data_IF_264929477658
#
_entry.id   IF_264929477658
#
_cell.length_a   1.000
_cell.length_b   1.000
_cell.length_c   1.000
_cell.angle_alpha   90.00
_cell.angle_beta   90.00
_cell.angle_gamma   90.00
#
_symmetry.space_group_name_H-M   'P 1'
#
loop_
_entity.id
_entity.type
_entity.pdbx_description
1 polymer ?
#
# COMPACT_ATOMS: atom_id res chain seq x y z
N UNK A 1 -21.05 -21.78 20.70
CA UNK A 1 -20.33 -22.46 19.64
C UNK A 1 -21.26 -21.75 18.59
N UNK A 2 -20.64 -21.27 17.55
CA UNK A 2 -21.17 -21.60 16.22
C UNK A 2 -21.39 -22.88 15.29
N UNK A 3 -22.15 -23.32 14.92
CA UNK A 3 -22.40 -24.39 13.93
C UNK A 3 -22.44 -24.33 12.56
N UNK A 4 -21.30 -23.02 12.42
CA UNK A 4 -20.54 -22.72 10.57
C UNK A 4 -20.76 -21.29 10.70
N UNK A 5 -19.34 -21.49 9.87
CA UNK A 5 -19.02 -19.89 9.68
C UNK A 5 -19.16 -19.64 8.03
N UNK A 6 -18.82 -18.43 7.41
CA UNK A 6 -19.00 -18.06 5.94
C UNK A 6 -18.23 -16.79 5.80
N UNK A 7 -17.78 -16.83 4.47
CA UNK A 7 -16.94 -15.40 4.03
C UNK A 7 -18.11 -14.49 3.11
N UNK A 8 -17.87 -13.27 3.37
CA UNK A 8 -18.40 -12.42 2.61
C UNK A 8 -17.48 -12.12 1.31
N UNK A 9 -17.65 -12.62 0.47
CA UNK A 9 -16.90 -12.27 -0.98
C UNK A 9 -17.58 -10.84 -1.56
N UNK A 10 -17.02 -9.98 -2.57
CA UNK A 10 -17.85 -9.27 -3.17
C UNK A 10 -17.89 -9.45 -4.83
N UNK A 11 -16.98 -10.62 -5.18
CA UNK A 11 -17.39 -11.14 -6.59
C UNK A 11 -18.66 -12.31 -6.30
N UNK A 12 -18.22 -13.51 -5.05
CA UNK A 12 -19.15 -14.57 -4.93
C UNK A 12 -19.95 -14.41 -4.39
N UNK A 13 -20.20 -13.27 -3.18
CA UNK A 13 -21.27 -13.51 -2.19
C UNK A 13 -21.05 -14.03 -1.00
N UNK A 14 -21.78 -14.98 -0.51
CA UNK A 14 -21.43 -15.95 0.37
C UNK A 14 -20.40 -17.01 -0.11
N UNK A 15 -19.53 -17.24 0.72
CA UNK A 15 -18.68 -18.34 0.39
C UNK A 15 -18.31 -19.34 1.92
N UNK A 16 -18.59 -20.69 1.31
CA UNK A 16 -18.30 -21.29 2.58
C UNK A 16 -16.53 -21.75 2.39
N UNK A 17 -16.11 -21.59 4.12
CA UNK A 17 -14.78 -22.06 4.43
C UNK A 17 -13.89 -22.51 3.24
N UNK A 18 -14.38 -24.20 3.02
CA UNK A 18 -13.60 -24.64 1.88
C UNK A 18 -13.94 -25.15 1.03
N UNK A 19 -14.60 -23.68 -0.34
CA UNK A 19 -14.75 -23.29 -1.36
C UNK A 19 -13.21 -22.56 -1.89
N UNK A 20 -12.38 -23.45 -2.68
CA UNK A 20 -11.40 -23.11 -3.61
C UNK A 20 -12.23 -21.85 -4.25
N UNK A 21 -11.96 -20.42 -4.82
CA UNK A 21 -12.36 -19.57 -5.85
C UNK A 21 -10.95 -18.98 -6.23
N UNK A 22 -11.17 -18.63 -7.78
CA UNK A 22 -10.22 -17.92 -8.13
C UNK A 22 -10.00 -16.79 -7.81
N UNK A 23 -8.33 -16.02 -7.84
CA UNK A 23 -8.24 -15.35 -7.62
C UNK A 23 -9.10 -13.67 -8.20
N UNK A 24 -9.81 -13.02 -7.23
CA UNK A 24 -10.53 -11.69 -7.97
C UNK A 24 -10.30 -10.61 -7.22
N UNK A 25 -10.54 -9.45 -7.77
CA UNK A 25 -9.85 -8.03 -7.02
C UNK A 25 -10.92 -7.38 -7.22
N UNK A 26 -11.98 -7.18 -6.16
CA UNK A 26 -13.14 -6.97 -6.47
C UNK A 26 -13.76 -6.80 -4.94
N UNK A 27 -14.15 -5.31 -4.90
CA UNK A 27 -14.46 -4.87 -3.34
C UNK A 27 -15.31 -3.78 -3.04
N UNK A 28 -16.64 -4.43 -2.45
CA UNK A 28 -17.59 -3.59 -2.32
C UNK A 28 -17.48 -1.68 -2.17
N UNK A 29 -16.38 -1.62 -1.73
CA UNK A 29 -15.42 -0.49 -1.34
C UNK A 29 -16.12 0.73 -2.16
N UNK A 30 -15.94 0.27 -4.28
CA UNK A 30 -15.66 0.98 -5.06
C UNK A 30 -17.13 0.30 -5.83
N UNK A 31 -17.76 -0.07 -5.35
CA UNK A 31 -19.05 -0.40 -5.92
C UNK A 31 -20.28 0.90 -5.63
N UNK A 32 -20.80 1.22 -6.77
CA UNK A 32 -22.02 2.50 -6.65
C UNK A 32 -23.08 1.63 -5.12
N UNK A 33 -23.99 3.00 -4.78
CA UNK A 33 -25.04 1.93 -3.79
C UNK A 33 -26.11 1.16 -4.68
N UNK A 34 -26.52 1.04 -5.58
CA UNK A 34 -27.11 0.63 -6.64
C UNK A 34 -26.60 -0.88 -6.90
N UNK A 35 -25.82 -0.96 -7.17
CA UNK A 35 -24.56 -2.64 -7.45
C UNK A 35 -24.36 -3.32 -5.73
N UNK A 36 -24.28 -2.26 -5.03
CA UNK A 36 -24.47 -2.96 -3.62
C UNK A 36 -25.44 -3.10 -3.18
N UNK A 37 -26.38 -3.02 -3.32
CA UNK A 37 -27.68 -3.45 -3.14
C UNK A 37 -28.08 -4.59 -4.21
N UNK A 38 -27.37 -4.66 -5.52
CA UNK A 38 -27.86 -5.88 -5.91
C UNK A 38 -27.00 -6.99 -5.79
N UNK A 39 -25.65 -6.46 -4.97
CA UNK A 39 -25.03 -7.94 -4.58
C UNK A 39 -25.35 -8.12 -3.44
N UNK A 40 -25.91 -7.15 -2.59
CA UNK A 40 -26.82 -7.76 -1.01
C UNK A 40 -28.04 -8.47 -1.13
N UNK A 41 -29.01 -8.60 -2.45
CA UNK A 41 -30.02 -9.21 -3.04
C UNK A 41 -29.17 -10.51 -3.16
N UNK A 42 -28.33 -10.78 -3.63
CA UNK A 42 -27.73 -11.96 -4.25
C UNK A 42 -27.20 -12.77 -2.80
N UNK A 43 -26.28 -11.81 -1.92
CA UNK A 43 -26.00 -12.63 -0.73
C UNK A 43 -27.24 -12.65 -0.21
N UNK A 44 -28.33 -12.52 -0.36
CA UNK A 44 -29.75 -13.03 0.87
C UNK A 44 -30.30 -14.24 0.07
N UNK A 45 -30.46 -14.25 -0.76
CA UNK A 45 -31.13 -15.51 -1.75
C UNK A 45 -30.01 -16.58 -1.52
N UNK A 46 -28.41 -16.27 -1.35
CA UNK A 46 -27.64 -17.19 -1.00
C UNK A 46 -27.91 -17.86 0.80
N UNK A 47 -27.89 -16.73 1.26
CA UNK A 47 -28.34 -17.20 3.32
C UNK A 47 -29.64 -17.81 3.10
N UNK A 48 -31.04 -17.89 2.19
CA UNK A 48 -31.86 -18.12 2.57
C UNK A 48 -32.22 -20.26 2.42
N UNK A 49 -31.12 -20.45 1.62
CA UNK A 49 -30.71 -21.70 1.54
C UNK A 49 -30.39 -22.53 2.59
N UNK A 50 -29.09 -21.40 3.49
CA UNK A 50 -28.32 -21.61 4.77
C UNK A 50 -29.51 -21.67 6.35
N UNK A 51 -29.94 -20.28 6.09
CA UNK A 51 -30.67 -19.88 7.05
C UNK A 51 -32.15 -19.89 7.42
N UNK A 52 -33.00 -20.09 9.02
CA UNK A 52 -34.30 -20.27 8.73
C UNK A 52 -34.84 -19.85 10.11
N UNK A 53 -35.81 -19.09 9.78
CA UNK A 53 -36.45 -18.27 10.67
C UNK A 53 -35.95 -18.62 12.09
N UNK A 54 -35.36 -17.81 13.76
CA UNK A 54 -35.24 -18.03 14.76
C UNK A 54 -33.87 -18.35 14.30
N UNK A 55 -32.53 -18.31 13.57
CA UNK A 55 -31.63 -18.93 13.63
C UNK A 55 -30.85 -17.11 14.16
N UNK A 56 -29.11 -17.53 14.86
CA UNK A 56 -28.97 -16.34 15.03
C UNK A 56 -26.92 -16.66 14.23
N UNK A 57 -27.25 -14.93 13.60
CA UNK A 57 -25.88 -13.95 12.57
C UNK A 57 -24.95 -13.61 13.60
N UNK A 58 -23.76 -14.06 13.54
CA UNK A 58 -22.72 -13.01 14.01
C UNK A 58 -22.02 -12.59 12.62
N UNK A 59 -22.56 -11.03 12.54
CA UNK A 59 -21.38 -10.67 11.44
C UNK A 59 -20.31 -9.49 12.20
N UNK A 60 -19.00 -10.36 11.85
CA UNK A 60 -17.47 -9.93 11.63
C UNK A 60 -17.53 -8.96 10.20
N UNK A 61 -18.20 -8.58 9.51
CA UNK A 61 -17.75 -8.06 8.69
C UNK A 61 -17.71 -6.40 8.25
N UNK A 62 -17.12 -5.74 7.46
CA UNK A 62 -17.35 -4.14 7.53
C UNK A 62 -18.30 -3.84 6.71
N UNK A 63 -18.43 -2.48 7.86
CA UNK A 63 -19.86 -2.08 6.98
C UNK A 63 -20.65 -1.91 5.71
N UNK A 64 -19.89 -1.84 4.80
CA UNK A 64 -19.99 -1.95 3.32
C UNK A 64 -20.99 -3.31 2.83
N UNK A 65 -20.27 -4.54 3.53
CA UNK A 65 -20.21 -6.06 3.77
C UNK A 65 -22.12 -5.90 4.30
N UNK A 66 -22.31 -5.30 5.52
CA UNK A 66 -23.27 -5.83 6.03
C UNK A 66 -24.81 -4.84 5.79
N UNK A 67 -24.56 -3.28 5.75
CA UNK A 67 -25.53 -2.54 5.67
C UNK A 67 -26.42 -3.19 4.59
N UNK A 68 -26.66 -3.70 3.71
CA UNK A 68 -27.85 -4.09 3.02
C UNK A 68 -28.44 -5.67 3.22
N UNK A 69 -27.76 -6.51 4.14
CA UNK A 69 -28.01 -7.84 4.78
C UNK A 69 -29.22 -7.46 5.73
N UNK A 70 -28.51 -6.56 6.58
CA UNK A 70 -28.96 -6.63 8.82
C UNK A 70 -30.65 -6.46 8.44
N UNK A 71 -30.97 -5.61 7.61
CA UNK A 71 -32.68 -5.04 7.63
C UNK A 71 -33.38 -6.10 7.18
N UNK A 72 -33.20 -6.88 6.34
CA UNK A 72 -33.57 -7.87 5.18
C UNK A 72 -33.59 -9.13 6.43
N UNK A 73 -32.50 -10.14 6.74
CA UNK A 73 -32.24 -10.88 7.69
C UNK A 73 -33.25 -10.41 8.81
N UNK A 74 -33.36 -9.62 9.60
CA UNK A 74 -33.98 -9.38 10.46
C UNK A 74 -35.71 -9.73 9.93
N UNK A 75 -36.19 -8.95 9.04
CA UNK A 75 -37.30 -9.04 8.26
C UNK A 75 -38.32 -10.64 8.46
N UNK A 76 -36.91 -11.72 7.86
CA UNK A 76 -37.15 -12.72 8.10
C UNK A 76 -37.28 -13.82 9.27
N UNK A 77 -37.07 -13.16 10.43
CA UNK A 77 -36.71 -13.73 11.70
C UNK A 77 -35.84 -14.00 12.57
N UNK A 78 -34.86 -13.26 11.35
CA UNK A 78 -33.37 -14.13 11.89
C UNK A 78 -32.95 -12.72 13.10
N UNK A 79 -31.92 -13.35 13.79
CA UNK A 79 -31.39 -12.26 14.71
C UNK A 79 -30.31 -12.28 14.28
N UNK A 80 -29.79 -10.82 14.40
CA UNK A 80 -28.48 -10.66 13.84
C UNK A 80 -28.23 -9.84 15.07
N UNK A 81 -26.41 -10.17 15.34
CA UNK A 81 -25.65 -9.34 16.39
C UNK A 81 -24.83 -8.67 15.29
N UNK A 82 -24.03 -7.82 15.73
CA UNK A 82 -23.41 -7.14 15.37
C UNK A 82 -21.99 -6.79 16.33
N UNK A 83 -21.54 -7.47 17.40
CA UNK A 83 -20.34 -6.86 18.52
C UNK A 83 -19.88 -6.19 18.07
N UNK A 84 -19.03 -5.81 17.27
CA UNK A 84 -18.16 -4.92 16.73
C UNK A 84 -18.93 -3.45 16.32
N UNK A 85 -19.83 -3.74 16.46
CA UNK A 85 -20.33 -2.11 15.85
C UNK A 85 -20.11 -0.86 16.52
N UNK A 86 -19.84 -0.18 15.81
CA UNK A 86 -18.93 1.17 15.95
C UNK A 86 -17.49 1.01 16.56
N UNK A 87 -16.71 0.20 16.74
CA UNK A 87 -15.44 -0.23 17.56
C UNK A 87 -14.80 0.00 16.46
N UNK A 88 -13.64 0.72 16.35
CA UNK A 88 -12.19 1.27 15.57
C UNK A 88 -11.61 -0.52 15.23
N UNK A 89 -10.73 -0.79 14.15
CA UNK A 89 -10.12 -2.20 13.98
C UNK A 89 -9.61 -2.84 15.51
N UNK A 90 -8.62 -1.96 16.35
CA UNK A 90 -8.07 -2.23 17.22
C UNK A 90 -8.61 -3.08 18.47
N UNK A 91 -10.08 -1.65 18.70
CA UNK A 91 -10.92 -2.72 19.71
C UNK A 91 -11.64 -4.09 18.82
N UNK A 92 -11.80 -3.88 17.52
CA UNK A 92 -12.62 -5.23 17.43
C UNK A 92 -11.49 -6.26 17.37
N UNK A 93 -9.90 -6.38 17.22
CA UNK A 93 -8.91 -7.20 17.60
C UNK A 93 -8.50 -7.63 18.85
N UNK A 94 -8.63 -6.84 19.53
CA UNK A 94 -9.25 -6.92 21.22
C UNK A 94 -10.29 -7.58 21.81
N UNK A 95 -11.58 -6.97 21.28
CA UNK A 95 -12.98 -8.14 21.31
C UNK A 95 -12.20 -9.29 20.98
N UNK A 96 -12.19 -9.48 19.93
CA UNK A 96 -11.76 -11.00 19.19
C UNK A 96 -10.66 -11.56 20.32
N UNK A 97 -9.86 -11.09 20.58
CA UNK A 97 -8.76 -11.69 21.34
C UNK A 97 -9.22 -11.69 22.99
N UNK A 98 -10.11 -11.13 23.45
CA UNK A 98 -10.86 -11.57 24.92
C UNK A 98 -11.80 -12.32 24.36
N UNK A 99 -12.44 -12.58 23.66
CA UNK A 99 -14.13 -13.34 22.94
C UNK A 99 -12.99 -14.56 22.95
N UNK A 100 -12.03 -15.09 22.46
CA UNK A 100 -11.41 -16.24 22.31
C UNK A 100 -10.59 -16.72 23.80
N UNK A 101 -10.27 -15.74 24.46
CA UNK A 101 -10.12 -16.42 26.08
C UNK A 101 -11.15 -16.62 26.96
N UNK A 102 -12.49 -16.12 26.62
CA UNK A 102 -13.49 -16.43 27.01
C UNK A 102 -14.27 -17.41 26.21
N UNK A 103 -13.99 -19.02 26.89
CA UNK A 103 -14.75 -20.12 26.06
C UNK A 103 -14.76 -20.86 27.37
N UNK A 104 -15.78 -21.06 28.47
CA UNK A 104 -16.64 -22.38 28.97
C UNK A 104 -16.48 -23.59 28.22
N UNK A 105 -15.89 -24.59 28.68
CA UNK A 105 -16.27 -26.01 28.50
C UNK A 105 -17.84 -26.47 28.77
N UNK A 106 -18.41 -25.92 27.98
CA UNK A 106 -20.26 -26.21 28.55
C UNK A 106 -20.53 -27.68 27.55
N UNK A 107 -20.59 -28.59 27.77
CA UNK A 107 -20.96 -30.19 26.65
C UNK A 107 -22.76 -29.48 26.73
N UNK A 108 -22.51 -29.57 25.11
CA UNK A 108 -23.86 -29.82 24.43
C UNK A 108 -25.36 -30.21 24.91
N UNK A 109 -26.26 -29.52 25.13
CA UNK A 109 -27.56 -29.97 24.86
C UNK A 109 -28.23 -29.81 23.86
N UNK A 110 -29.16 -31.43 23.22
CA UNK A 110 -29.18 -31.51 21.54
C UNK A 110 -30.45 -30.34 21.29
N UNK A 111 -30.95 -29.15 22.18
CA UNK A 111 -32.12 -28.12 21.40
C UNK A 111 -31.63 -26.78 21.50
N UNK A 112 -30.41 -26.46 21.43
CA UNK A 112 -29.91 -25.02 21.54
C UNK A 112 -29.91 -24.02 19.75
N UNK A 113 -30.03 -23.10 19.86
CA UNK A 113 -30.16 -22.22 18.65
C UNK A 113 -29.00 -22.17 17.95
N UNK A 114 -29.21 -22.46 16.23
CA UNK A 114 -28.10 -22.29 15.60
C UNK A 114 -27.44 -21.06 15.59
N UNK A 115 -26.08 -21.34 16.06
CA UNK A 115 -25.36 -19.60 15.57
C UNK A 115 -24.65 -19.60 14.80
N UNK A 116 -24.00 -19.05 13.51
CA UNK A 116 -23.32 -18.72 12.27
C UNK A 116 -22.75 -17.46 12.40
N UNK A 117 -20.97 -17.47 12.09
CA UNK A 117 -19.82 -16.46 12.29
C UNK A 117 -19.90 -16.00 10.75
N UNK A 118 -19.96 -15.08 10.54
CA UNK A 118 -19.20 -14.34 8.84
C UNK A 118 -18.01 -13.57 9.69
N UNK A 119 -16.96 -13.80 9.00
CA UNK A 119 -15.54 -13.53 9.03
C UNK A 119 -14.35 -13.08 8.25
N UNK A 120 -13.72 -11.94 8.22
CA UNK A 120 -12.30 -11.31 7.18
C UNK A 120 -11.11 -11.97 7.66
N UNK A 121 -10.10 -12.25 7.36
CA UNK A 121 -8.68 -13.00 7.80
C UNK A 121 -8.12 -12.25 8.15
N UNK A 122 -6.94 -12.21 9.53
CA UNK A 122 -5.91 -11.43 10.13
C UNK A 122 -4.08 -11.96 10.01
N UNK A 123 -3.58 -10.71 10.18
CA UNK A 123 -1.83 -11.26 10.23
C UNK A 123 -1.41 -10.62 11.62
N UNK A 124 -0.20 -11.27 11.97
CA UNK A 124 0.53 -11.16 13.24
C UNK A 124 1.39 -9.49 13.51
N UNK A 125 1.80 -8.94 14.25
CA UNK A 125 2.74 -7.99 14.45
C UNK A 125 4.33 -8.56 15.48
N UNK A 126 5.16 -8.12 14.63
CA UNK A 126 6.80 -7.98 15.10
C UNK A 126 7.10 -6.33 15.45
N UNK A 127 8.01 -6.52 16.39
CA UNK A 127 8.27 -4.98 17.05
C UNK A 127 9.26 -4.02 16.52
N UNK A 128 9.33 -2.83 16.35
CA UNK A 128 10.15 -1.94 15.43
C UNK A 128 11.26 -1.72 16.43
N UNK A 129 12.13 -1.81 15.19
CA UNK A 129 13.94 -0.77 15.35
C UNK A 129 13.81 0.49 15.23
N UNK A 130 14.89 0.96 16.35
CA UNK A 130 15.39 2.37 15.67
C UNK A 130 15.38 2.99 14.97
N UNK A 131 15.68 4.27 14.30
CA UNK A 131 15.81 4.87 13.58
C UNK A 131 17.39 4.92 13.17
N UNK A 132 17.84 4.80 11.71
CA UNK A 132 18.85 4.62 11.48
C UNK A 132 19.67 6.57 11.45
N UNK A 133 21.23 6.61 12.24
CA UNK A 133 21.46 8.47 12.18
C UNK A 133 21.57 9.10 10.47
N UNK A 134 21.40 10.07 10.17
CA UNK A 134 21.53 10.60 9.25
C UNK A 134 22.65 10.61 8.95
N UNK A 135 24.21 10.92 9.45
CA UNK A 135 25.38 11.10 9.37
C UNK A 135 25.33 9.59 8.14
N UNK A 136 25.22 8.88 8.93
CA UNK A 136 25.60 7.45 8.16
C UNK A 136 24.84 6.84 7.05
N UNK A 137 23.37 7.88 6.85
CA UNK A 137 23.28 7.39 5.38
C UNK A 137 23.74 8.20 4.35
N UNK A 138 24.07 9.66 5.09
CA UNK A 138 24.94 10.86 3.51
C UNK A 138 26.38 10.30 3.64
N UNK A 139 27.18 9.03 4.04
CA UNK A 139 28.34 8.76 3.98
C UNK A 139 27.69 7.58 2.96
N UNK A 140 27.02 6.49 3.45
CA UNK A 140 26.51 5.59 2.41
C UNK A 140 26.07 6.21 1.04
N UNK A 141 25.31 7.70 0.66
CA UNK A 141 24.78 8.18 -0.50
C UNK A 141 26.15 8.44 -0.94
N UNK A 142 27.02 8.53 -0.65
CA UNK A 142 28.33 9.06 -1.25
C UNK A 142 29.26 7.81 -1.30
N UNK A 143 29.39 6.85 -0.80
CA UNK A 143 30.01 5.18 -1.11
C UNK A 143 29.26 4.26 -2.34
N UNK A 144 27.97 4.71 -2.88
CA UNK A 144 27.03 4.65 -3.84
C UNK A 144 27.62 4.97 -4.88
N UNK A 145 28.64 6.09 -5.33
CA UNK A 145 29.15 6.33 -6.88
C UNK A 145 30.53 5.53 -6.81
N UNK A 146 30.35 4.18 -6.45
CA UNK A 146 31.47 3.21 -7.17
C UNK A 146 31.24 2.60 -8.25
N UNK A 147 31.82 2.37 -9.63
CA UNK A 147 31.72 2.01 -11.37
C UNK A 147 30.95 0.28 -10.50
N UNK A 148 29.27 0.58 -11.25
CA UNK A 148 28.52 -0.11 -10.99
C UNK A 148 28.64 -0.97 -12.99
N UNK A 149 28.41 -2.81 -12.30
CA UNK A 149 28.79 -3.59 -13.56
C UNK A 149 27.13 -3.68 -13.61
N UNK A 150 27.23 -4.16 -15.37
CA UNK A 150 25.87 -4.51 -15.79
C UNK A 150 24.88 -5.82 -14.92
N UNK A 151 23.85 -6.20 -14.56
CA UNK A 151 23.78 -7.55 -13.98
C UNK A 151 23.39 -8.45 -14.65
N UNK A 152 22.81 -9.56 -13.85
CA UNK A 152 22.10 -10.79 -14.41
C UNK A 152 21.24 -10.70 -15.30
N UNK A 153 20.08 -10.11 -14.87
CA UNK A 153 18.80 -9.31 -15.44
C UNK A 153 18.33 -8.19 -15.52
N UNK A 154 17.20 -8.07 -16.04
CA UNK A 154 16.34 -7.11 -16.30
C UNK A 154 16.41 -5.59 -15.06
N UNK A 155 16.20 -6.25 -13.85
CA UNK A 155 16.04 -5.80 -12.32
C UNK A 155 17.64 -5.42 -12.09
N UNK A 156 18.42 -6.03 -12.15
CA UNK A 156 19.71 -6.14 -12.00
C UNK A 156 20.47 -4.41 -12.99
N UNK A 157 19.83 -4.65 -14.21
CA UNK A 157 20.27 -3.67 -15.44
C UNK A 157 19.33 -2.34 -15.14
N UNK A 158 18.12 -2.20 -14.72
CA UNK A 158 17.62 -1.10 -14.10
C UNK A 158 18.20 -0.60 -12.67
N UNK A 159 18.57 -1.22 -11.44
CA UNK A 159 18.96 -0.73 -10.52
C UNK A 159 20.69 -0.04 -11.05
N UNK A 160 21.63 -0.55 -12.25
CA UNK A 160 22.62 0.34 -12.59
C UNK A 160 22.63 1.32 -13.18
N UNK A 161 21.12 1.22 -13.94
CA UNK A 161 21.23 2.75 -14.65
C UNK A 161 20.50 3.06 -13.68
N UNK A 162 20.01 3.75 -12.37
CA UNK A 162 19.67 4.42 -11.40
C UNK A 162 20.51 4.98 -10.79
N UNK A 163 21.86 3.63 -10.40
CA UNK A 163 23.18 4.18 -9.75
C UNK A 163 23.84 5.31 -10.99
N UNK A 164 23.76 5.08 -12.04
CA UNK A 164 24.59 5.87 -13.35
C UNK A 164 23.51 7.48 -12.99
N UNK A 165 22.24 7.31 -12.76
CA UNK A 165 21.65 8.60 -12.43
C UNK A 165 21.81 9.25 -11.38
N UNK A 166 22.42 8.57 -10.42
CA UNK A 166 22.73 8.77 -9.10
C UNK A 166 24.39 9.69 -8.76
N UNK A 167 25.12 9.11 -10.25
CA UNK A 167 26.45 9.82 -10.19
C UNK A 167 26.39 10.78 -11.04
N UNK A 168 25.30 10.59 -12.06
CA UNK A 168 25.09 11.82 -13.21
C UNK A 168 24.69 13.46 -12.72
N UNK A 169 23.27 12.91 -11.67
CA UNK A 169 22.27 14.15 -11.54
C UNK A 169 21.93 14.52 -9.73
N UNK A 170 22.94 13.34 -9.52
CA UNK A 170 23.08 13.00 -7.57
C UNK A 170 22.57 12.44 -7.09
N UNK A 171 22.65 11.76 -6.09
CA UNK A 171 21.43 11.22 -4.93
C UNK A 171 21.96 11.94 -3.89
N UNK A 172 20.36 12.06 -2.85
CA UNK A 172 20.64 12.65 -1.34
C UNK A 172 19.38 12.13 -1.17
N UNK A 173 19.32 11.99 0.60
CA UNK A 173 18.48 11.98 1.58
C UNK A 173 17.26 12.56 1.25
N UNK A 174 15.84 12.63 1.20
CA UNK A 174 15.07 13.51 0.88
C UNK A 174 15.29 14.46 1.95
N UNK A 175 15.24 14.38 3.24
CA UNK A 175 15.56 15.04 4.52
C UNK A 175 16.50 16.11 4.27
N UNK A 176 17.06 16.31 3.73
CA UNK A 176 18.70 16.92 3.14
C UNK A 176 18.13 17.58 2.14
N UNK A 177 16.76 17.99 0.44
CA UNK A 177 17.13 18.43 0.05
C UNK A 177 15.91 19.47 0.71
N UNK A 178 16.25 20.25 -0.57
CA UNK A 178 15.87 21.97 -0.27
C UNK A 178 15.61 22.53 -1.86
N UNK A 179 14.88 23.34 -2.18
CA UNK A 179 14.78 24.27 -2.88
C UNK A 179 15.69 24.97 -3.75
N UNK A 180 17.00 25.16 -2.87
CA UNK A 180 18.39 25.79 -3.16
C UNK A 180 19.18 24.99 -3.63
N UNK A 181 18.59 23.43 -3.94
CA UNK A 181 19.25 22.61 -4.66
C UNK A 181 18.63 22.68 -6.16
N UNK A 182 19.74 22.29 -7.53
CA UNK A 182 19.79 22.35 -8.56
C UNK A 182 18.82 21.09 -9.13
N UNK A 183 17.73 21.71 -9.37
CA UNK A 183 16.78 20.61 -9.69
C UNK A 183 16.30 20.36 -10.95
N UNK A 184 16.02 19.91 -12.26
CA UNK A 184 14.89 20.01 -13.32
C UNK A 184 13.90 20.12 -12.95
N UNK A 185 13.40 20.84 -14.02
CA UNK A 185 11.70 21.37 -14.02
C UNK A 185 11.01 20.36 -13.81
N UNK A 186 11.41 18.96 -14.63
CA UNK A 186 10.34 17.89 -14.64
C UNK A 186 11.43 17.19 -14.54
N UNK A 187 10.66 15.54 -14.50
CA UNK A 187 11.52 14.38 -14.22
C UNK A 187 10.60 13.07 -13.22
N UNK A 188 11.61 12.09 -13.50
CA UNK A 188 11.18 10.88 -12.79
C UNK A 188 12.31 10.84 -11.56
N UNK A 189 11.28 10.52 -10.47
CA UNK A 189 12.50 10.52 -9.13
C UNK A 189 12.37 9.03 -9.03
N UNK A 190 13.16 8.24 -8.26
CA UNK A 190 13.83 6.94 -7.93
C UNK A 190 13.94 7.00 -6.24
N UNK A 191 13.25 6.42 -5.62
CA UNK A 191 13.70 6.31 -4.04
C UNK A 191 14.20 4.82 -3.55
N UNK A 192 15.19 5.07 -3.08
CA UNK A 192 16.31 3.83 -2.39
C UNK A 192 16.45 4.20 -0.96
N UNK A 193 15.91 3.06 -0.31
CA UNK A 193 15.62 2.63 1.22
C UNK A 193 16.97 2.35 2.01
N UNK A 194 17.96 2.98 2.23
CA UNK A 194 19.28 2.89 2.53
C UNK A 194 18.69 1.22 3.92
N UNK A 195 17.88 0.75 4.01
CA UNK A 195 17.78 -0.14 4.88
C UNK A 195 17.23 -1.98 4.38
N UNK A 196 17.07 -1.19 3.08
CA UNK A 196 16.88 -2.77 1.96
C UNK A 196 18.06 -2.39 0.99
N UNK A 197 19.01 -3.21 1.70
CA UNK A 197 20.33 -3.66 0.99
C UNK A 197 20.26 -4.77 -0.28
N UNK A 198 21.27 -4.42 -0.89
CA UNK A 198 21.25 -5.80 -2.27
C UNK A 198 22.36 -6.57 -2.03
N UNK A 199 22.45 -7.49 -2.23
CA UNK A 199 23.89 -8.79 -1.88
C UNK A 199 24.70 -8.73 -3.56
N UNK A 200 23.63 -8.35 -4.67
CA UNK A 200 24.01 -8.50 -6.28
C UNK A 200 25.08 -7.68 -6.98
N UNK A 201 25.87 -6.57 -5.73
CA UNK A 201 26.59 -5.46 -6.34
C UNK A 201 25.97 -4.64 -7.67
N UNK A 202 24.77 -4.64 -8.32
CA UNK A 202 25.07 -3.63 -9.04
C UNK A 202 24.09 -2.25 -8.51
N UNK A 203 23.40 -2.93 -7.13
CA UNK A 203 23.55 -1.34 -6.49
C UNK A 203 23.31 -1.77 -4.93
N UNK A 204 23.85 -1.00 -4.43
CA UNK A 204 23.94 -1.43 -2.55
C UNK A 204 22.41 -1.47 -2.13
N UNK A 205 21.43 -0.52 -2.83
CA UNK A 205 20.19 -0.36 -1.99
C UNK A 205 19.01 -0.34 -3.05
N UNK A 206 17.83 -1.61 -2.57
CA UNK A 206 16.63 -1.62 -3.48
C UNK A 206 15.97 -0.01 -3.38
N UNK A 207 15.67 -0.27 -4.60
CA UNK A 207 14.63 0.92 -5.81
C UNK A 207 13.03 0.38 -4.66
N UNK A 208 12.73 1.43 -4.19
CA UNK A 208 11.82 0.98 -3.08
C UNK A 208 10.23 2.08 -3.75
N UNK A 209 10.63 3.09 -4.52
CA UNK A 209 9.27 3.87 -5.20
C UNK A 209 10.18 4.41 -6.48
N UNK A 210 8.91 4.51 -7.68
CA UNK A 210 9.25 5.23 -8.65
C UNK A 210 8.12 6.32 -8.87
N UNK A 211 8.28 7.55 -9.04
CA UNK A 211 7.29 8.38 -9.49
C UNK A 211 7.83 9.32 -10.18
N UNK A 212 6.63 10.26 -10.99
CA UNK A 212 6.53 11.28 -11.46
C UNK A 212 5.70 12.63 -11.15
N UNK A 213 5.39 13.55 -11.94
CA UNK A 213 4.34 14.30 -11.75
C UNK A 213 4.18 15.04 -13.42
N UNK A 214 3.26 16.44 -13.44
CA UNK A 214 2.59 16.17 -14.66
C UNK A 214 2.47 15.41 -15.95
N UNK A 215 1.78 15.08 -15.33
CA UNK A 215 0.43 13.69 -16.17
C UNK A 215 -0.91 14.30 -17.02
N UNK A 216 -1.40 15.43 -16.45
CA UNK A 216 -1.80 16.35 -17.34
C UNK A 216 -1.41 17.49 -17.97
N UNK A 217 -2.42 18.42 -19.23
CA UNK A 217 -1.97 19.23 -19.77
C UNK A 217 -1.50 20.57 -19.25
N UNK A 218 -2.14 20.22 -17.83
CA UNK A 218 -2.55 21.81 -17.35
C UNK A 218 -1.55 22.00 -16.01
N UNK A 219 -0.64 21.11 -15.76
CA UNK A 219 -0.13 20.71 -14.86
C UNK A 219 1.13 21.76 -14.95
N UNK A 220 1.33 22.89 -13.72
CA UNK A 220 2.08 23.56 -13.14
C UNK A 220 3.01 22.85 -12.23
N UNK A 221 2.80 21.73 -11.51
CA UNK A 221 3.87 21.10 -10.60
C UNK A 221 4.99 20.87 -11.60
N UNK A 222 6.38 21.15 -10.69
CA UNK A 222 7.68 21.11 -10.21
C UNK A 222 8.42 19.62 -10.00
N UNK A 223 9.18 19.47 -10.56
CA UNK A 223 9.88 18.27 -9.84
C UNK A 223 10.00 18.23 -8.23
N UNK A 224 10.54 19.64 -8.28
CA UNK A 224 10.82 20.24 -6.39
C UNK A 224 9.46 20.66 -5.80
N UNK A 225 8.52 20.74 -6.04
CA UNK A 225 7.22 20.60 -5.93
C UNK A 225 6.50 19.82 -5.59
N UNK A 226 6.61 18.33 -6.20
CA UNK A 226 6.39 17.24 -5.86
C UNK A 226 6.65 16.45 -4.92
N UNK A 227 8.35 16.39 -5.26
CA UNK A 227 9.86 16.26 -4.16
C UNK A 227 8.80 16.68 -2.37
N UNK A 228 9.05 17.85 -2.69
CA UNK A 228 8.72 18.68 -1.18
C UNK A 228 7.31 18.52 -0.59
N UNK A 229 6.32 17.91 -1.08
CA UNK A 229 4.90 16.96 -1.01
C UNK A 229 5.37 16.23 0.18
N UNK A 230 6.24 15.19 -0.77
CA UNK A 230 6.86 13.79 0.24
C UNK A 230 7.88 14.69 1.54
N UNK A 231 8.79 15.28 1.31
CA UNK A 231 9.60 15.56 2.62
C UNK A 231 8.81 15.95 3.89
N UNK A 232 7.84 17.11 3.33
CA UNK A 232 7.62 17.63 4.42
C UNK A 232 8.41 18.79 4.84
N UNK A 233 7.42 19.58 5.96
CA UNK A 233 7.99 20.82 6.33
C UNK A 233 9.74 20.31 7.05
N UNK A 234 10.13 21.49 7.87
CA UNK A 234 10.91 21.77 8.62
C UNK A 234 10.66 20.87 10.32
N UNK A 235 9.71 21.44 10.61
CA UNK A 235 8.81 20.69 11.55
C UNK A 235 8.63 19.58 11.82
N UNK A 236 8.66 18.49 10.71
CA UNK A 236 8.36 17.17 10.63
C UNK A 236 6.87 16.95 10.50
N UNK A 237 6.58 17.93 10.14
CA UNK A 237 4.89 17.83 9.54
C UNK A 237 4.89 17.63 8.11
N UNK A 238 3.37 16.43 7.72
CA UNK A 238 3.71 16.82 6.24
C UNK A 238 2.09 16.54 6.13
N UNK A 239 1.73 16.71 4.85
CA UNK A 239 0.39 16.25 4.01
C UNK A 239 0.43 15.18 3.48
N UNK A 240 -0.34 14.30 4.33
CA UNK A 240 -0.75 12.98 3.80
C UNK A 240 -2.10 13.06 2.74
N UNK A 241 -2.78 13.88 3.04
CA UNK A 241 -3.92 14.17 2.07
C UNK A 241 -3.04 14.38 0.20
N UNK A 242 -2.45 15.47 0.35
CA UNK A 242 -1.58 15.57 -0.80
C UNK A 242 -0.82 14.67 -1.52
N UNK A 243 -0.26 13.66 -0.67
CA UNK A 243 0.72 12.85 -0.99
C UNK A 243 0.30 11.44 -0.65
N UNK A 244 0.07 10.66 -1.86
CA UNK A 244 -0.50 9.30 -1.75
C UNK A 244 0.86 8.33 -1.02
N UNK A 245 2.31 8.69 -1.29
CA UNK A 245 3.22 7.89 -0.45
C UNK A 245 3.01 8.05 1.39
N UNK A 246 3.11 9.18 1.33
CA UNK A 246 2.60 9.46 2.99
C UNK A 246 1.44 8.90 3.31
N UNK A 247 0.08 9.06 2.78
CA UNK A 247 -0.72 7.81 2.84
C UNK A 247 -0.72 6.74 3.15
N UNK A 248 0.16 5.70 2.37
CA UNK A 248 0.41 4.63 2.55
C UNK A 248 1.28 3.99 3.61
N UNK A 249 2.45 5.09 3.89
CA UNK A 249 3.63 5.05 4.69
C UNK A 249 2.51 5.05 6.19
N UNK A 250 2.29 6.45 6.68
CA UNK A 250 1.53 6.26 7.54
C UNK A 250 0.71 4.79 7.56
N UNK A 251 -0.78 4.07 6.61
CA UNK A 251 -1.28 3.34 7.03
C UNK A 251 -0.21 2.10 7.33
N UNK A 252 0.78 1.84 6.38
CA UNK A 252 1.52 0.66 6.88
C UNK A 252 2.31 0.96 8.59
N UNK A 253 2.73 2.21 8.86
CA UNK A 253 2.87 2.31 10.42
C UNK A 253 1.78 2.14 11.39
N UNK A 254 0.72 2.60 11.24
CA UNK A 254 -0.44 2.14 11.88
C UNK A 254 -0.53 0.34 11.97
N UNK A 255 -0.52 -0.23 10.93
CA UNK A 255 -0.72 -1.39 10.78
C UNK A 255 -0.05 -2.20 11.51
N UNK A 256 1.35 -2.03 11.63
CA UNK A 256 2.35 -2.58 12.46
C UNK A 256 2.56 -2.77 13.52
N UNK A 257 2.34 -1.50 14.17
CA UNK A 257 1.86 -1.15 15.51
C UNK A 257 0.29 -2.09 16.18
N UNK A 258 -0.32 -2.49 15.26
CA UNK A 258 -1.70 -2.71 15.17
C UNK A 258 -2.72 -1.70 16.05
N UNK A 259 -2.19 -0.02 15.44
CA UNK A 259 -2.92 0.52 15.58
C UNK A 259 -4.52 1.10 14.68
N UNK A 260 -5.02 2.58 15.23
CA UNK A 260 -5.70 3.02 13.69
C UNK A 260 -5.99 4.58 13.90
N UNK A 261 -6.06 5.40 13.00
CA UNK A 261 -6.17 6.82 13.02
C UNK A 261 -7.71 7.36 12.20
N UNK A 262 -8.71 7.98 12.90
CA UNK A 262 -9.74 7.67 12.17
C UNK A 262 -9.75 8.97 11.30
N UNK A 263 -9.37 9.75 11.31
CA UNK A 263 -9.11 10.59 9.96
C UNK A 263 -7.98 10.54 9.34
N UNK A 264 -7.14 9.64 9.29
CA UNK A 264 -5.62 9.14 8.41
C UNK A 264 -6.31 8.90 7.21
N UNK A 265 -6.33 9.38 5.97
CA UNK A 265 -6.15 8.86 4.40
C UNK A 265 -7.57 9.60 4.25
N UNK A 266 -8.66 10.17 5.07
CA UNK A 266 -10.07 10.08 5.03
C UNK A 266 -9.66 12.14 4.13
N UNK A 267 -10.78 11.76 3.26
CA UNK A 267 -11.04 13.18 2.94
C UNK A 267 -9.79 14.09 2.11
N UNK A 268 -9.82 15.13 1.42
CA UNK A 268 -8.70 16.11 0.45
C UNK A 268 -8.39 17.05 1.70
N UNK A 269 -9.18 17.15 2.32
CA UNK A 269 -8.79 18.48 3.32
C UNK A 269 -9.47 17.94 4.97
N UNK A 270 -8.96 18.84 5.95
CA UNK A 270 -9.47 18.55 7.14
C UNK A 270 -9.32 19.71 8.15
N UNK A 271 -10.04 20.21 9.37
CA UNK A 271 -10.43 20.98 10.07
C UNK A 271 -8.59 20.93 10.72
N UNK A 272 -8.76 22.32 11.27
CA UNK A 272 -7.06 22.45 12.21
C UNK A 272 -7.09 21.63 13.10
N UNK A 273 -8.02 21.24 13.54
CA UNK A 273 -7.94 20.60 14.70
C UNK A 273 -8.02 19.01 14.69
N UNK A 274 -8.45 18.32 13.46
CA UNK A 274 -7.91 17.11 13.07
C UNK A 274 -6.94 17.15 12.36
N UNK A 275 -5.99 18.37 11.75
CA UNK A 275 -4.88 17.72 11.87
C UNK A 275 -4.08 17.93 12.81
N UNK A 276 -4.26 18.86 13.70
CA UNK A 276 -3.22 18.54 14.68
C UNK A 276 -3.29 17.08 16.02
N UNK A 277 -4.36 16.74 15.54
CA UNK A 277 -4.78 14.67 16.16
C UNK A 277 -3.39 13.66 15.13
N UNK A 278 -3.45 14.38 14.06
CA UNK A 278 -2.44 13.46 13.49
C UNK A 278 -0.91 13.93 13.11
N UNK A 279 -0.31 14.87 14.18
CA UNK A 279 0.61 15.27 13.76
C UNK A 279 1.70 14.25 14.74
N UNK A 280 1.60 12.95 15.76
CA UNK A 280 2.29 12.16 16.01
C UNK A 280 2.95 11.28 14.42
N UNK A 281 1.73 11.19 13.89
CA UNK A 281 1.80 10.00 13.06
C UNK A 281 2.33 10.65 11.53
N UNK A 282 2.52 12.12 11.20
CA UNK A 282 3.07 12.85 10.21
C UNK A 282 4.41 12.66 10.46
N UNK A 283 4.66 13.25 12.34
CA UNK A 283 6.20 13.08 12.26
C UNK A 283 6.59 11.89 12.28
N UNK A 284 6.13 10.72 12.21
CA UNK A 284 6.60 9.37 12.20
C UNK A 284 6.98 9.09 10.46
N UNK A 285 6.06 9.54 9.77
CA UNK A 285 5.80 9.29 8.40
C UNK A 285 7.02 10.47 7.56
N UNK A 286 6.89 11.28 8.57
CA UNK A 286 8.18 12.51 7.97
C UNK A 286 9.91 11.21 8.78
N UNK A 287 9.43 11.04 9.26
CA UNK A 287 11.06 9.97 9.77
C UNK A 287 10.78 9.05 8.90
N UNK A 288 10.19 7.96 8.21
CA UNK A 288 10.14 7.43 7.77
C UNK A 288 10.86 7.70 6.19
N UNK A 289 10.22 8.79 5.77
CA UNK A 289 10.50 8.94 4.60
C UNK A 289 11.85 9.79 4.15
N UNK A 290 11.89 11.07 5.06
CA UNK A 290 13.59 11.68 4.87
C UNK A 290 14.75 10.96 5.04
N UNK A 291 14.57 9.73 5.54
CA UNK A 291 15.68 8.73 5.40
C UNK A 291 16.08 8.12 4.07
N UNK A 292 15.25 8.07 2.97
CA UNK A 292 15.02 7.62 1.70
C UNK A 292 15.93 8.26 0.86
N UNK A 293 16.77 7.92 0.20
CA UNK A 293 17.60 8.09 -0.61
C UNK A 293 16.62 8.47 -2.03
N UNK A 294 17.04 9.74 -2.82
CA UNK A 294 16.03 10.10 -3.91
C UNK A 294 17.35 10.25 -5.01
N UNK A 295 17.32 9.72 -6.19
CA UNK A 295 17.63 10.40 -7.38
C UNK A 295 16.70 10.71 -8.54
N UNK A 296 17.27 11.28 -9.61
CA UNK A 296 15.85 11.93 -10.77
C UNK A 296 16.75 11.34 -11.73
N UNK A 297 15.43 11.73 -12.69
CA UNK A 297 15.69 11.25 -14.58
C UNK A 297 15.12 13.06 -15.04
N UNK A 298 15.44 13.89 -15.59
CA UNK A 298 15.54 14.76 -15.90
C UNK A 298 14.66 14.49 -17.37
N UNK A 299 13.08 14.45 -17.51
CA UNK A 299 12.37 14.19 -18.62
C UNK A 299 11.43 15.58 -18.94
N UNK A 300 11.96 16.35 -19.75
CA UNK A 300 11.53 17.59 -20.14
C UNK A 300 10.44 17.59 -20.57
N UNK A 301 9.88 16.55 -21.23
CA UNK A 301 8.87 17.13 -22.29
C UNK A 301 7.40 17.74 -21.90
N UNK A 302 6.75 18.37 -22.16
CA UNK A 302 5.58 19.00 -22.34
C UNK A 302 4.56 18.13 -20.94
N UNK A 303 3.97 18.77 -20.21
CA UNK A 303 2.65 17.98 -19.50
C UNK A 303 1.99 17.17 -20.08
N UNK A 304 1.07 16.06 -19.90
CA UNK A 304 0.20 15.37 -20.53
C UNK A 304 0.30 14.04 -20.01
N UNK A 305 -0.48 13.44 -20.81
CA UNK A 305 -0.88 11.81 -20.64
C UNK A 305 -0.04 11.24 -21.76
N UNK A 306 0.68 11.59 -22.54
CA UNK A 306 1.49 11.31 -23.43
C UNK A 306 3.05 10.97 -23.25
N UNK A 307 3.31 11.98 -21.55
CA UNK A 307 4.72 12.47 -21.62
C UNK A 307 5.54 10.48 -21.25
N UNK A 308 6.48 10.64 -22.09
CA UNK A 308 7.52 10.36 -21.56
C UNK A 308 7.98 10.25 -20.05
N UNK A 309 8.16 11.15 -19.25
CA UNK A 309 7.79 10.78 -17.78
C UNK A 309 6.51 9.13 -17.25
N UNK A 310 5.62 9.69 -17.76
CA UNK A 310 4.81 8.52 -17.65
C UNK A 310 5.29 7.27 -17.63
N UNK A 311 5.52 6.77 -19.78
CA UNK A 311 6.08 5.86 -19.96
C UNK A 311 7.66 5.39 -18.94
N UNK A 312 8.40 6.06 -18.40
CA UNK A 312 9.46 5.69 -17.65
C UNK A 312 9.06 5.35 -16.55
N UNK A 313 8.15 5.88 -15.84
CA UNK A 313 7.56 5.70 -14.15
C UNK A 313 6.75 3.95 -14.32
N UNK A 314 5.80 4.01 -15.84
CA UNK A 314 5.03 2.60 -15.91
C UNK A 314 5.89 1.42 -15.94
N UNK A 315 7.18 1.60 -16.64
CA UNK A 315 8.18 0.78 -17.30
C UNK A 315 9.17 0.49 -16.31
N UNK A 316 9.30 1.29 -15.42
CA UNK A 316 10.35 0.72 -14.46
C UNK A 316 9.73 0.62 -13.07
N UNK A 317 8.62 0.62 -13.09
CA UNK A 317 7.48 -0.05 -11.94
C UNK A 317 7.20 -1.31 -12.53
N UNK A 318 6.98 -1.56 -13.88
CA UNK A 318 6.90 -3.18 -14.44
C UNK A 318 7.84 -3.85 -14.07
N UNK A 319 9.36 -3.36 -14.38
CA UNK A 319 10.57 -4.29 -14.31
C UNK A 319 10.49 -4.53 -12.99
N UNK A 320 10.56 -3.29 -11.80
CA UNK A 320 10.52 -3.64 -10.52
C UNK A 320 9.59 -4.99 -9.74
N UNK A 321 8.20 -5.21 -10.75
CA UNK A 321 7.54 -5.94 -9.98
C UNK A 321 7.36 -7.15 -10.90
N UNK A 322 7.74 -7.16 -12.03
CA UNK A 322 8.30 -8.35 -13.28
C UNK A 322 9.04 -9.36 -12.63
N UNK A 323 8.99 -10.65 -12.30
CA UNK A 323 10.21 -11.53 -11.75
C UNK A 323 9.75 -11.66 -10.25
N UNK A 324 8.38 -12.49 -9.99
CA UNK A 324 8.34 -13.17 -8.75
C UNK A 324 7.89 -14.42 -9.54
N UNK A 325 8.11 -15.70 -9.56
CA UNK A 325 7.88 -16.82 -10.02
C UNK A 325 7.08 -17.31 -9.07
N UNK A 326 5.75 -17.47 -9.29
CA UNK A 326 4.82 -18.19 -7.81
C UNK A 326 6.12 -19.37 -7.08
N UNK A 327 5.81 -18.33 -5.52
CA UNK A 327 6.86 -19.43 -4.74
C UNK A 327 8.20 -18.45 -4.70
N UNK A 328 8.79 -17.73 -5.26
CA UNK A 328 10.48 -16.76 -4.95
C UNK A 328 9.96 -15.74 -3.96
N UNK A 329 11.33 -15.44 -2.99
CA UNK A 329 10.82 -14.75 -1.98
C UNK A 329 10.78 -12.97 -2.59
N UNK A 330 10.26 -12.45 -2.59
CA UNK A 330 10.24 -11.37 -2.42
C UNK A 330 11.52 -10.35 -1.92
N UNK A 331 11.63 -9.73 -3.50
CA UNK A 331 12.84 -8.81 -2.94
C UNK A 331 13.18 -7.97 -1.96
N UNK A 332 12.17 -7.49 -0.67
CA UNK A 332 12.08 -6.92 0.38
C UNK A 332 12.61 -7.28 1.81
N UNK A 333 13.66 -6.71 2.34
CA UNK A 333 13.71 -7.81 3.65
C UNK A 333 12.81 -8.00 4.68
N UNK A 334 12.48 -8.94 5.44
CA UNK A 334 11.96 -9.16 6.19
C UNK A 334 10.76 -7.84 7.75
N UNK A 335 11.81 -7.04 7.19
CA UNK A 335 11.59 -6.05 8.36
C UNK A 335 11.22 -4.77 7.47
N UNK A 336 11.04 -5.12 6.00
CA UNK A 336 10.60 -3.80 5.12
C UNK A 336 9.29 -3.48 5.71
N UNK A 337 9.01 -2.37 5.55
CA UNK A 337 7.65 -1.43 6.26
C UNK A 337 6.61 -1.36 5.71
N UNK A 338 6.80 -2.00 3.78
CA UNK A 338 5.67 -1.82 2.94
C UNK A 338 5.04 -2.95 3.08
N UNK A 339 5.61 -4.43 4.04
CA UNK A 339 4.55 -5.42 4.53
C UNK A 339 3.50 -5.49 4.84
N UNK A 340 3.51 -4.02 5.67
CA UNK A 340 1.93 -4.03 6.29
C UNK A 340 1.20 -2.91 5.75
N UNK A 341 1.41 -2.39 4.46
CA UNK A 341 0.66 -1.44 3.76
C UNK A 341 -0.87 -1.81 3.80
N UNK A 342 -1.41 -1.25 3.56
CA UNK A 342 -2.88 -1.78 3.35
C UNK A 342 -3.30 -1.68 1.73
N UNK A 343 -2.63 -1.09 1.40
CA UNK A 343 -2.42 -1.40 -0.45
C UNK A 343 -2.05 -3.26 -0.78
N UNK A 344 -2.43 -3.70 -1.31
CA UNK A 344 -2.42 -5.31 -1.81
C UNK A 344 -0.88 -5.33 -2.67
N UNK A 345 -1.21 -4.16 -3.83
CA UNK A 345 -0.23 -4.11 -4.91
C UNK A 345 1.13 -3.49 -4.28
N UNK A 346 1.19 -2.70 -2.92
CA UNK A 346 2.26 -2.45 -2.39
C UNK A 346 3.20 -3.78 -1.64
N UNK A 347 2.61 -4.57 -1.22
CA UNK A 347 2.84 -5.70 -0.76
C UNK A 347 3.41 -6.85 -1.42
N UNK A 348 2.79 -7.09 -2.65
CA UNK A 348 2.78 -8.08 -3.48
C UNK A 348 3.82 -7.64 -4.91
N UNK A 349 4.35 -6.31 -4.90
CA UNK A 349 5.31 -5.55 -5.87
C UNK A 349 6.23 -5.62 -4.87
N UNK A 350 6.39 -5.24 -3.79
CA UNK A 350 7.42 -5.10 -3.25
C UNK A 350 7.82 -3.84 -3.05
N UNK A 351 6.88 -2.99 -3.92
CA UNK A 351 7.08 -1.71 -4.04
C UNK A 351 6.24 -0.32 -3.49
N UNK A 352 6.36 0.50 -3.05
CA UNK A 352 5.56 1.41 -2.22
C UNK A 352 5.21 2.39 -3.85
N UNK A 353 4.40 1.52 -4.95
CA UNK A 353 3.32 2.15 -5.88
C UNK A 353 2.24 0.95 -6.44
N UNK A 354 1.09 1.47 -6.47
CA UNK A 354 0.00 0.99 -6.70
C UNK A 354 -0.66 0.64 -8.17
N UNK A 355 -0.09 1.66 -9.06
CA UNK A 355 0.09 1.51 -10.21
C UNK A 355 1.09 0.99 -11.21
N UNK A 356 1.01 0.44 -12.54
CA UNK A 356 1.57 -0.39 -12.69
C UNK A 356 2.70 -1.20 -12.48
N UNK A 357 2.06 -2.09 -11.37
CA UNK A 357 2.71 -3.32 -10.19
C UNK A 357 1.93 -4.00 -11.31
N UNK A 358 2.98 -5.37 -11.60
CA UNK A 358 2.59 -6.67 -12.31
C UNK A 358 2.44 -6.56 -13.76
N UNK A 359 1.98 -5.01 -13.88
CA UNK A 359 2.02 -4.88 -15.65
C UNK A 359 3.07 -5.39 -16.50
N UNK A 360 3.45 -5.96 -17.53
CA UNK A 360 4.38 -5.92 -18.56
C UNK A 360 5.06 -5.13 -18.98
N UNK A 361 6.64 -4.61 -18.83
CA UNK A 361 7.17 -3.74 -19.34
C UNK A 361 7.80 -4.11 -20.99
N UNK A 362 7.37 -2.77 -21.55
CA UNK A 362 8.48 -2.87 -22.73
C UNK A 362 9.48 -3.32 -23.23
N UNK A 363 9.87 -4.41 -24.05
CA UNK A 363 11.09 -4.91 -24.05
C UNK A 363 12.40 -4.29 -25.15
N UNK A 364 12.20 -2.66 -25.23
CA UNK A 364 12.91 -2.32 -25.45
C UNK A 364 13.51 -0.70 -24.26
N UNK A 365 12.69 -1.06 -23.33
CA UNK A 365 12.78 0.07 -22.68
C UNK A 365 14.42 0.41 -21.77
N UNK A 366 14.53 -0.57 -20.97
CA UNK A 366 15.99 -0.56 -20.61
C UNK A 366 16.99 -0.02 -21.68
N UNK A 367 16.89 -0.44 -22.99
CA UNK A 367 17.92 0.17 -23.97
C UNK A 367 17.64 2.07 -24.16
N UNK A 368 16.29 2.30 -24.28
CA UNK A 368 16.12 3.60 -24.53
C UNK A 368 16.11 4.29 -23.14
N UNK A 369 16.07 3.44 -21.71
CA UNK A 369 16.31 4.37 -20.64
C UNK A 369 17.81 4.55 -20.95
N UNK A 370 18.79 3.39 -21.09
CA UNK A 370 20.25 3.67 -21.04
C UNK A 370 20.71 5.10 -22.20
N UNK A 371 20.28 4.95 -23.23
CA UNK A 371 20.67 6.37 -23.87
C UNK A 371 20.19 7.69 -23.60
N UNK A 372 18.99 7.90 -22.71
CA UNK A 372 19.12 8.92 -21.73
C UNK A 372 19.76 9.06 -21.25
N UNK A 373 20.17 8.07 -20.09
CA UNK A 373 21.15 8.46 -18.51
C UNK A 373 22.21 8.55 -19.73
N UNK A 374 22.80 8.13 -20.29
CA UNK A 374 24.37 8.58 -20.74
C UNK A 374 23.84 9.50 -22.16
N UNK A 375 23.09 10.36 -22.16
CA UNK A 375 23.18 11.68 -22.65
C UNK A 375 23.10 11.42 -24.26
N UNK A 376 23.33 9.98 -24.51
CA UNK A 376 23.04 9.50 -26.10
C UNK A 376 21.19 9.75 -26.33
N UNK A 377 21.22 10.91 -26.56
CA UNK A 377 20.16 10.96 -27.18
C UNK A 377 20.53 11.28 -28.85
N UNK A 378 19.46 10.61 -29.81
CA UNK A 378 19.60 10.42 -30.91
C UNK A 378 19.30 11.63 -31.82
N UNK A 379 20.30 12.08 -32.68
CA UNK A 379 19.33 13.14 -33.36
C UNK A 379 18.01 12.87 -34.29
#
# INVERSE_FOLDING_TARGET
MADGWYVLSAKYGLVDPGRVIEPYDETLNEMGSRERRAWAAGVLRQLEVVLRSGDKVIMLAGQRYREGLIGALRARGVQVSVPMEGLGIGEQLHWLAVAGNVAPRVRRAANAPRVRVVAAAPATPLRSEPPTPLGSVLKAARKLLSPVTRGSDDVDDLHALVMQMAERFGVAPLGACSSAMRWPERGVYFFLDPMEKRDDGAAPYRIVRVGTHALNPQARSTLWSRLSQHKGTASGLGNHRGSVFRKHVGVALLNRDGATHPSWGVGATAPREVVAGERELEERVSAYLTRLLVTVLPVLDEPGPTSMRGYVERNAVAVLTQAHAPGEPLPASATWLGHFSGAVAVRTGALWNVRHVGERAEASFLGRLERWVSGRSGR
#
